data_IF_298762030776
#
_entry.id   IF_298762030776
#
_cell.length_a   1.000
_cell.length_b   1.000
_cell.length_c   1.000
_cell.angle_alpha   90.00
_cell.angle_beta   90.00
_cell.angle_gamma   90.00
#
_symmetry.space_group_name_H-M   'P 1'
#
loop_
_entity.id
_entity.type
_entity.pdbx_description
1 polymer ?
#
# COMPACT_ATOMS: atom_id res chain seq x y z
N UNK A 1 -0.98 -74.19 -4.09
CA UNK A 1 -1.18 -74.74 -5.24
C UNK A 1 -2.49 -74.67 -5.78
N UNK A 2 -2.62 -73.25 -6.80
CA UNK A 2 -3.55 -72.95 -7.43
C UNK A 2 -3.75 -71.61 -8.42
N UNK A 3 -3.41 -71.62 -9.50
CA UNK A 3 -3.46 -70.74 -10.43
C UNK A 3 -4.55 -69.71 -10.76
N UNK A 4 -4.15 -68.25 -10.65
CA UNK A 4 -4.09 -67.29 -12.07
C UNK A 4 -5.93 -66.78 -12.45
N UNK A 5 -6.13 -65.69 -13.01
CA UNK A 5 -7.11 -65.56 -13.52
C UNK A 5 -7.30 -63.85 -13.37
N UNK A 6 -6.24 -62.91 -14.22
CA UNK A 6 -7.33 -61.59 -14.60
C UNK A 6 -5.97 -61.96 -15.90
N UNK A 7 -7.01 -61.46 -17.07
CA UNK A 7 -6.63 -60.94 -18.25
C UNK A 7 -6.58 -59.67 -17.94
N UNK A 8 -5.09 -59.72 -19.41
CA UNK A 8 -4.58 -58.18 -20.15
C UNK A 8 -5.07 -57.33 -21.10
N UNK A 9 -6.43 -57.56 -21.06
CA UNK A 9 -7.22 -56.85 -22.12
C UNK A 9 -8.01 -55.22 -21.63
N UNK A 10 -8.10 -55.04 -19.85
CA UNK A 10 -8.32 -53.53 -19.77
C UNK A 10 -6.92 -52.93 -19.45
N UNK A 11 -6.35 -53.02 -19.89
CA UNK A 11 -4.98 -52.06 -19.52
C UNK A 11 -4.69 -50.77 -21.51
N UNK A 12 -4.97 -51.55 -21.95
CA UNK A 12 -4.70 -50.76 -23.23
C UNK A 12 -5.22 -49.17 -23.08
N UNK A 13 -6.57 -49.27 -22.61
CA UNK A 13 -7.52 -47.68 -23.04
C UNK A 13 -6.70 -46.80 -21.88
N UNK A 14 -6.46 -47.36 -20.96
CA UNK A 14 -6.26 -46.08 -19.37
C UNK A 14 -4.93 -45.34 -20.03
N UNK A 15 -3.94 -45.97 -20.58
CA UNK A 15 -2.31 -45.53 -21.17
C UNK A 15 -2.33 -44.04 -21.98
N UNK A 16 -3.58 -44.16 -22.21
CA UNK A 16 -3.80 -42.41 -23.79
C UNK A 16 -4.52 -41.32 -22.29
N UNK A 17 -5.42 -41.72 -21.24
CA UNK A 17 -5.88 -40.80 -21.15
C UNK A 17 -4.92 -39.62 -19.82
N UNK A 18 -4.03 -40.84 -19.35
CA UNK A 18 -3.31 -40.11 -18.16
C UNK A 18 -2.51 -38.87 -18.36
N UNK A 19 -1.40 -38.64 -19.54
CA UNK A 19 -0.88 -37.59 -19.71
C UNK A 19 -2.07 -36.14 -19.79
N UNK A 20 -3.12 -36.49 -20.43
CA UNK A 20 -4.27 -35.35 -20.58
C UNK A 20 -4.54 -34.82 -19.29
N UNK A 21 -5.10 -35.49 -18.26
CA UNK A 21 -4.95 -35.64 -16.87
C UNK A 21 -4.06 -34.37 -16.47
N UNK A 22 -3.37 -35.92 -16.07
CA UNK A 22 -1.36 -34.70 -15.46
C UNK A 22 -1.33 -33.04 -16.08
N UNK A 23 -1.71 -32.70 -17.71
CA UNK A 23 -1.30 -31.34 -17.55
C UNK A 23 -2.10 -30.39 -17.61
N UNK A 24 -3.75 -30.85 -17.47
CA UNK A 24 -5.25 -30.01 -17.01
C UNK A 24 -4.54 -30.02 -15.32
N UNK A 25 -4.67 -31.05 -14.70
CA UNK A 25 -4.45 -30.82 -13.21
C UNK A 25 -3.32 -29.83 -12.57
N UNK A 26 -2.01 -30.05 -13.02
CA UNK A 26 -0.80 -29.51 -12.55
C UNK A 26 -1.43 -28.18 -12.90
N UNK A 27 -1.39 -27.46 -14.11
CA UNK A 27 -1.53 -26.18 -14.61
C UNK A 27 -2.70 -25.22 -13.46
N UNK A 28 -4.09 -26.20 -13.13
CA UNK A 28 -5.24 -25.42 -12.21
C UNK A 28 -4.47 -25.26 -11.22
N UNK A 29 -3.70 -26.35 -10.25
CA UNK A 29 -2.93 -25.96 -9.08
C UNK A 29 -2.21 -24.78 -8.73
N UNK A 30 -1.04 -24.81 -10.22
CA UNK A 30 -0.43 -23.60 -10.01
C UNK A 30 -0.91 -22.24 -10.17
N UNK A 31 -1.95 -21.98 -11.16
CA UNK A 31 -2.76 -20.51 -11.12
C UNK A 31 -3.47 -20.23 -9.89
N UNK A 32 -4.15 -21.46 -9.16
CA UNK A 32 -4.66 -21.68 -7.89
C UNK A 32 -3.97 -21.24 -6.81
N UNK A 33 -2.88 -21.98 -7.16
CA UNK A 33 -1.70 -21.32 -5.63
C UNK A 33 -0.94 -20.17 -5.65
N UNK A 34 -0.84 -19.81 -7.34
CA UNK A 34 -0.47 -18.35 -7.44
C UNK A 34 -0.99 -17.03 -6.93
N UNK A 35 -3.08 -17.72 -7.00
CA UNK A 35 -3.80 -16.87 -6.90
C UNK A 35 -3.80 -16.77 -5.21
N UNK A 36 -3.87 -17.92 -4.43
CA UNK A 36 -3.65 -17.83 -3.28
C UNK A 36 -2.56 -17.67 -2.33
N UNK A 37 -1.13 -16.99 -3.21
CA UNK A 37 0.07 -16.88 -2.67
C UNK A 37 -0.42 -15.12 -3.28
N UNK A 38 -1.29 -14.64 -3.58
CA UNK A 38 -0.92 -13.22 -4.07
C UNK A 38 -2.19 -12.36 -2.87
N UNK A 39 -2.98 -13.32 -2.54
CA UNK A 39 -4.00 -13.08 -1.54
C UNK A 39 -3.89 -13.26 -0.34
N UNK A 40 -2.45 -14.33 0.09
CA UNK A 40 -1.76 -14.12 1.23
C UNK A 40 -1.08 -12.97 1.31
N UNK A 41 -0.10 -12.95 0.05
CA UNK A 41 0.71 -11.64 0.39
C UNK A 41 -0.09 -10.60 0.19
N UNK A 42 -1.10 -10.06 0.22
CA UNK A 42 -1.82 -8.61 -0.32
C UNK A 42 -2.36 -9.19 1.65
N UNK A 43 -3.00 -10.21 2.07
CA UNK A 43 -3.50 -9.75 3.41
C UNK A 43 -1.72 -9.74 4.38
N UNK A 44 -0.99 -10.35 4.40
CA UNK A 44 0.40 -9.63 5.06
C UNK A 44 0.53 -7.95 4.80
N UNK A 45 -0.05 -7.40 3.49
CA UNK A 45 0.94 -6.16 3.29
C UNK A 45 -0.13 -5.36 3.28
N UNK A 46 -1.47 -5.33 3.90
CA UNK A 46 -2.41 -4.90 4.42
C UNK A 46 -2.33 -5.03 5.61
N UNK A 47 -1.99 -6.26 6.43
CA UNK A 47 -1.48 -6.51 7.68
C UNK A 47 -0.65 -5.36 8.51
N UNK A 48 0.72 -5.56 7.48
CA UNK A 48 1.68 -4.33 7.99
C UNK A 48 1.10 -3.45 7.75
N UNK A 49 0.43 -2.68 6.34
CA UNK A 49 -0.05 -1.83 6.45
C UNK A 49 -0.55 -0.79 7.62
N UNK A 50 -2.06 -1.67 7.66
CA UNK A 50 -2.66 -1.60 8.79
C UNK A 50 -2.13 -1.12 10.54
N UNK A 51 -1.13 -1.76 10.62
CA UNK A 51 -0.30 -1.81 11.93
C UNK A 51 0.09 -0.12 11.57
N UNK A 52 0.94 0.24 10.46
CA UNK A 52 1.30 1.03 10.72
C UNK A 52 0.45 2.41 10.13
N UNK A 53 -0.40 2.26 9.90
CA UNK A 53 -1.62 3.30 9.66
C UNK A 53 -1.92 3.34 11.31
N UNK A 54 -2.57 2.73 12.42
CA UNK A 54 -2.68 2.59 13.82
C UNK A 54 -1.86 3.09 14.31
N UNK A 55 -0.25 3.00 13.43
CA UNK A 55 0.89 3.43 14.91
C UNK A 55 0.32 5.23 14.65
N UNK A 56 0.41 5.48 12.98
CA UNK A 56 0.82 6.43 12.55
C UNK A 56 -0.95 7.26 13.24
N UNK A 57 -1.71 7.09 13.35
CA UNK A 57 -3.00 7.47 13.86
C UNK A 57 -2.83 7.53 15.02
N UNK A 58 -1.98 7.49 15.91
CA UNK A 58 -1.85 7.96 17.66
C UNK A 58 -0.93 9.33 17.76
N UNK A 59 0.12 9.99 16.37
CA UNK A 59 0.38 10.87 16.66
C UNK A 59 -0.44 11.96 15.95
N UNK A 60 -1.23 13.35 16.39
CA UNK A 60 -2.00 14.14 16.04
C UNK A 60 -2.11 14.75 15.17
N UNK A 61 -0.73 15.10 14.94
CA UNK A 61 -0.22 15.89 13.70
C UNK A 61 -0.10 15.10 12.19
N UNK A 62 -0.10 13.50 12.51
CA UNK A 62 -0.35 12.76 11.54
C UNK A 62 -2.10 12.47 11.30
N UNK A 63 -2.41 12.34 11.80
CA UNK A 63 -3.95 12.61 11.82
C UNK A 63 -4.74 13.09 11.30
N UNK A 64 -4.02 14.46 11.73
CA UNK A 64 -5.06 15.34 10.58
C UNK A 64 -4.32 15.44 9.30
N UNK A 65 -3.21 15.48 8.79
CA UNK A 65 -2.71 15.24 7.81
C UNK A 65 -3.41 13.92 7.11
N UNK A 66 -3.60 12.87 7.59
CA UNK A 66 -4.69 11.86 6.93
C UNK A 66 -5.89 12.44 6.87
N UNK A 67 -6.50 12.95 7.33
CA UNK A 67 -7.99 13.33 7.38
C UNK A 67 -7.87 14.46 6.67
N UNK A 68 -6.90 15.55 6.21
CA UNK A 68 -6.63 16.19 5.22
C UNK A 68 -6.56 15.62 3.80
N UNK A 69 -5.68 14.99 3.48
CA UNK A 69 -5.90 13.94 2.52
C UNK A 69 -7.03 13.61 2.48
N UNK A 70 -7.84 12.18 2.99
CA UNK A 70 -9.05 12.08 2.40
C UNK A 70 -10.26 12.99 2.33
N UNK A 71 -10.33 13.72 2.99
CA UNK A 71 -11.48 15.15 2.79
C UNK A 71 -10.98 15.51 1.46
N UNK A 72 -9.63 15.92 0.95
CA UNK A 72 -9.53 16.20 -0.05
C UNK A 72 -9.88 15.32 -1.67
N UNK A 73 -9.32 14.18 -1.41
CA UNK A 73 -9.54 12.84 -1.95
C UNK A 73 -11.38 12.73 -2.20
N UNK A 74 -12.07 12.46 -0.91
CA UNK A 74 -13.31 12.97 -1.33
C UNK A 74 -14.00 13.88 -2.04
N UNK A 75 -13.51 15.60 -1.72
CA UNK A 75 -13.91 16.62 -2.43
C UNK A 75 -13.52 16.17 -3.68
N UNK A 76 -12.51 15.48 -4.59
CA UNK A 76 -12.28 15.65 -5.66
C UNK A 76 -13.14 14.56 -6.34
N UNK A 77 -13.30 13.73 -5.61
CA UNK A 77 -14.03 12.74 -6.10
C UNK A 77 -15.91 13.03 -6.30
N UNK A 78 -16.22 13.60 -5.62
CA UNK A 78 -18.03 14.31 -5.65
C UNK A 78 -17.47 15.58 -6.42
N UNK A 79 -16.68 16.24 -6.80
CA UNK A 79 -16.68 17.39 -7.77
C UNK A 79 -16.66 16.86 -8.82
N UNK A 80 -15.48 16.05 -9.46
CA UNK A 80 -15.50 15.63 -11.13
C UNK A 80 -16.62 14.54 -11.47
N UNK A 81 -17.15 13.66 -10.02
CA UNK A 81 -18.39 12.82 -10.73
C UNK A 81 -19.76 13.97 -10.67
N UNK A 82 -19.49 15.37 -10.74
CA UNK A 82 -20.79 16.06 -10.58
C UNK A 82 -20.55 17.35 -11.49
N UNK A 83 -19.20 17.10 -12.47
CA UNK A 83 -18.90 18.14 -13.13
C UNK A 83 -18.18 17.79 -15.01
N UNK A 84 -17.60 16.42 -14.70
CA UNK A 84 -17.10 15.70 -15.46
C UNK A 84 -17.88 14.48 -15.80
N UNK A 85 -19.12 14.33 -14.77
CA UNK A 85 -20.01 12.96 -15.24
C UNK A 85 -19.54 11.82 -14.87
N UNK A 86 -18.06 11.58 -14.78
CA UNK A 86 -17.17 10.52 -14.54
C UNK A 86 -18.15 9.97 -13.53
N UNK A 87 -17.24 7.96 -13.60
CA UNK A 87 -17.71 7.03 -12.68
C UNK A 87 -17.39 7.78 -11.27
N UNK A 88 -18.17 7.02 -9.71
CA UNK A 88 -17.03 7.37 -8.77
C UNK A 88 -15.69 6.91 -9.00
N UNK A 89 -15.33 5.99 -9.58
CA UNK A 89 -14.13 4.75 -9.37
C UNK A 89 -12.97 5.81 -10.34
N UNK A 90 -13.52 6.81 -11.66
CA UNK A 90 -12.54 7.14 -12.28
C UNK A 90 -12.38 8.47 -11.87
N UNK A 91 -13.22 9.08 -11.33
CA UNK A 91 -13.22 10.19 -10.22
C UNK A 91 -12.27 10.42 -9.45
N UNK A 92 -12.45 9.30 -8.36
CA UNK A 92 -11.36 8.87 -7.79
C UNK A 92 -9.95 8.64 -8.29
N UNK A 93 -10.05 7.95 -9.05
CA UNK A 93 -8.99 7.39 -9.24
C UNK A 93 -8.30 8.50 -10.38
N UNK A 94 -8.32 9.92 -10.87
CA UNK A 94 -8.30 10.49 -11.64
C UNK A 94 -7.87 11.78 -10.52
N UNK A 95 -8.65 11.90 -9.15
CA UNK A 95 -8.23 12.66 -7.46
C UNK A 95 -6.92 12.01 -7.05
N UNK A 96 -6.31 10.42 -7.35
CA UNK A 96 -5.55 9.84 -6.40
C UNK A 96 -4.11 10.35 -7.74
N UNK A 97 -4.16 10.09 -8.88
CA UNK A 97 -2.91 10.02 -9.58
C UNK A 97 -2.47 11.82 -9.74
N UNK A 98 -3.47 12.20 -9.60
CA UNK A 98 -3.18 13.90 -9.72
C UNK A 98 -2.42 14.57 -8.25
N UNK A 99 -3.40 13.99 -6.88
CA UNK A 99 -2.59 14.69 -6.00
C UNK A 99 -1.45 13.88 -5.33
N UNK A 100 -1.13 12.60 -5.95
CA UNK A 100 0.41 11.88 -6.26
C UNK A 100 1.26 12.10 -7.45
N UNK A 101 0.95 13.28 -8.08
CA UNK A 101 1.17 13.48 -8.89
C UNK A 101 2.09 12.87 -10.05
N UNK A 102 1.23 11.56 -10.23
CA UNK A 102 1.65 10.44 -11.37
C UNK A 102 1.11 10.67 -12.54
N UNK A 103 -0.03 11.25 -12.49
CA UNK A 103 -0.84 12.02 -13.94
C UNK A 103 -0.50 11.20 -15.31
N UNK A 104 -1.24 10.05 -15.36
CA UNK A 104 -1.02 9.63 -16.43
C UNK A 104 -1.60 9.88 -17.74
N UNK A 105 -2.61 11.05 -17.65
CA UNK A 105 -2.76 12.11 -19.04
C UNK A 105 -4.27 11.28 -19.56
N UNK A 106 -4.33 10.12 -19.29
CA UNK A 106 -5.74 9.38 -19.63
C UNK A 106 -6.95 9.92 -19.45
N UNK A 107 -7.64 10.70 -18.18
CA UNK A 107 -8.30 11.46 -18.04
C UNK A 107 -8.11 12.99 -17.49
N UNK A 108 -8.56 13.58 -18.24
CA UNK A 108 -8.17 15.27 -17.98
C UNK A 108 -9.44 15.81 -17.86
N UNK A 109 -9.74 17.06 -17.02
CA UNK A 109 -11.16 17.83 -16.91
C UNK A 109 -11.27 18.74 -18.86
N UNK A 110 -12.56 18.72 -18.71
CA UNK A 110 -13.05 18.96 -19.95
C UNK A 110 -13.69 20.08 -19.85
N UNK A 111 -14.31 20.67 -18.44
CA UNK A 111 -15.58 21.49 -18.12
C UNK A 111 -14.70 22.76 -18.14
N UNK A 112 -14.79 23.98 -17.97
CA UNK A 112 -14.27 25.21 -17.77
C UNK A 112 -14.00 25.24 -16.11
N UNK A 113 -15.15 24.33 -15.13
CA UNK A 113 -15.30 24.17 -13.88
C UNK A 113 -14.37 23.08 -13.62
N UNK A 114 -14.12 22.45 -14.09
CA UNK A 114 -13.10 21.13 -13.85
C UNK A 114 -11.76 21.58 -13.94
N UNK A 115 -11.38 22.08 -14.99
CA UNK A 115 -9.90 23.14 -15.07
C UNK A 115 -9.68 24.09 -13.82
N UNK A 116 -10.43 24.57 -13.73
CA UNK A 116 -10.37 25.74 -12.86
C UNK A 116 -10.14 25.16 -10.82
N UNK A 117 -11.30 23.93 -11.22
CA UNK A 117 -10.92 23.30 -9.68
C UNK A 117 -9.64 22.50 -9.33
N UNK A 118 -9.38 21.68 -11.17
CA UNK A 118 -7.91 21.06 -11.01
C UNK A 118 -6.89 22.17 -10.21
N UNK A 119 -6.67 23.08 -11.14
CA UNK A 119 -5.72 23.97 -10.55
C UNK A 119 -5.41 24.63 -9.19
N UNK A 120 -6.47 24.87 -8.21
CA UNK A 120 -6.82 24.57 -7.24
C UNK A 120 -6.61 23.59 -6.39
N UNK A 121 -6.73 22.39 -6.80
CA UNK A 121 -6.90 21.26 -6.40
C UNK A 121 -5.14 20.48 -5.90
N UNK A 122 -4.36 20.84 -7.48
CA UNK A 122 -3.17 20.83 -7.49
C UNK A 122 -2.34 21.63 -6.32
N UNK A 123 -2.69 22.53 -6.23
CA UNK A 123 -2.10 24.16 -5.46
C UNK A 123 -2.62 23.23 -3.64
N UNK A 124 -3.31 22.99 -3.30
CA UNK A 124 -3.67 22.05 -2.46
C UNK A 124 -2.63 21.02 -2.15
N UNK A 125 -2.72 20.15 -3.29
CA UNK A 125 -2.03 19.03 -2.97
C UNK A 125 -0.57 19.26 -2.62
N UNK A 126 0.07 20.16 -3.30
CA UNK A 126 1.41 20.44 -2.86
C UNK A 126 1.39 20.77 -1.51
N UNK A 127 0.48 21.57 -0.97
CA UNK A 127 0.95 22.47 0.23
C UNK A 127 0.88 20.64 1.09
N UNK A 128 0.22 19.93 0.90
CA UNK A 128 -0.15 18.37 1.83
C UNK A 128 1.18 17.74 1.75
N UNK A 129 1.83 17.63 0.14
CA UNK A 129 2.90 17.18 -0.05
C UNK A 129 4.50 17.63 0.85
N UNK A 130 4.23 19.09 0.87
CA UNK A 130 5.14 19.82 1.78
C UNK A 130 4.87 19.44 3.38
N UNK A 131 3.85 19.76 3.83
CA UNK A 131 3.40 19.33 5.23
C UNK A 131 3.78 17.90 5.34
N UNK A 132 3.52 17.25 4.49
CA UNK A 132 4.29 15.13 5.09
C UNK A 132 5.88 15.79 4.83
N UNK A 133 6.22 16.25 4.26
CA UNK A 133 8.13 16.12 4.22
C UNK A 133 8.16 16.92 5.39
N UNK A 134 7.80 18.22 5.98
CA UNK A 134 7.87 18.49 7.44
C UNK A 134 7.55 17.86 8.36
N UNK A 135 6.37 17.29 8.52
CA UNK A 135 6.36 16.00 9.79
C UNK A 135 7.43 14.87 9.87
N UNK A 136 7.66 14.38 8.54
CA UNK A 136 9.18 13.44 8.59
C UNK A 136 10.01 13.61 8.83
N UNK A 137 10.10 15.06 8.52
CA UNK A 137 11.98 16.08 8.41
C UNK A 137 12.16 15.86 10.35
N UNK A 138 10.91 16.87 10.93
CA UNK A 138 10.65 16.78 12.50
C UNK A 138 11.15 15.55 13.16
N UNK A 139 10.19 14.43 12.97
CA UNK A 139 10.68 13.22 13.57
C UNK A 139 12.04 12.60 13.54
N UNK A 140 12.52 12.45 12.49
CA UNK A 140 14.04 12.39 12.53
C UNK A 140 14.74 13.43 13.32
N UNK A 141 14.41 14.66 13.24
CA UNK A 141 15.48 15.76 14.34
C UNK A 141 15.11 15.39 15.45
N UNK A 142 14.07 15.00 15.88
CA UNK A 142 14.01 14.65 17.16
C UNK A 142 14.80 13.60 17.60
N UNK A 143 14.74 12.58 17.02
CA UNK A 143 15.69 11.06 17.60
C UNK A 143 16.94 11.79 17.59
N UNK A 144 17.51 12.30 16.55
CA UNK A 144 18.83 12.72 16.57
C UNK A 144 19.27 13.52 17.67
N UNK A 145 18.07 14.92 18.33
CA UNK A 145 18.67 15.26 19.24
C UNK A 145 18.10 14.46 20.59
N UNK A 146 17.54 13.83 20.98
CA UNK A 146 17.53 12.84 21.64
C UNK A 146 18.49 11.79 22.04
N UNK A 147 19.36 11.08 21.14
CA UNK A 147 20.28 10.81 20.86
C UNK A 147 21.52 10.98 21.24
N UNK A 148 21.99 12.44 21.05
CA UNK A 148 22.66 13.16 21.32
C UNK A 148 22.60 13.92 22.83
N UNK A 149 21.67 13.86 23.47
CA UNK A 149 21.25 14.50 25.06
C UNK A 149 21.38 13.30 25.67
N UNK A 150 21.08 11.91 25.29
CA UNK A 150 21.99 10.48 25.98
C UNK A 150 23.43 10.31 25.91
N UNK A 151 23.77 10.74 24.99
CA UNK A 151 25.89 10.77 24.59
C UNK A 151 26.24 11.90 26.03
N UNK A 152 25.57 13.34 26.33
CA UNK A 152 26.19 14.38 27.18
C UNK A 152 26.07 13.73 28.41
N UNK A 153 24.67 13.25 28.50
CA UNK A 153 24.51 12.51 29.92
C UNK A 153 25.51 11.09 30.62
N UNK A 154 25.55 10.57 29.42
CA UNK A 154 26.89 9.63 29.93
C UNK A 154 28.43 10.47 30.32
N UNK A 155 28.72 11.13 29.56
CA UNK A 155 29.75 11.73 29.75
C UNK A 155 29.94 12.26 30.80
N UNK A 156 28.98 13.15 31.72
CA UNK A 156 28.91 14.15 33.05
C UNK A 156 28.97 13.30 34.13
N UNK A 157 28.22 11.92 33.94
CA UNK A 157 28.01 11.09 35.19
C UNK A 157 29.93 10.41 35.08
N UNK A 158 30.47 10.26 34.27
CA UNK A 158 31.87 9.93 34.26
C UNK A 158 32.91 10.73 34.50
N UNK A 159 32.47 11.80 35.22
CA UNK A 159 33.58 12.70 35.87
C UNK A 159 33.14 12.24 37.26
N UNK A 160 33.54 11.57 38.19
CA UNK A 160 33.64 11.57 39.68
C UNK A 160 34.15 12.76 40.23
N UNK A 161 33.51 13.47 41.19
CA UNK A 161 33.91 14.42 42.16
C UNK A 161 35.22 13.98 42.42
N UNK A 162 36.60 15.27 42.99
CA UNK A 162 37.29 14.98 43.20
C UNK A 162 37.10 14.33 44.85
N UNK A 163 38.35 12.77 44.96
CA UNK A 163 37.96 12.88 46.09
C UNK A 163 38.94 13.59 46.84
N UNK A 164 38.10 14.14 47.59
CA UNK A 164 38.80 14.95 48.73
C UNK A 164 39.32 14.33 49.76
N UNK A 165 40.60 13.94 49.88
CA UNK A 165 41.56 13.55 50.44
C UNK A 165 41.50 14.77 51.85
#
# INVERSE_FOLDING_TARGET
>A
MLKIGYNGAVFCDAAGILPLIHHTVKNMDISLIGFLVMVIVLFIVVGRFTRVIQQMARNPELRILLVVVLATLASGMFFYRRFEGWSLLDSLYFSVITLTTVGYGDFAPQTNAGKIFTIFYIIVGLGILAAFITTVANIAIEQDKARAARRNQSADKTQDPPTTD
#
